data_IF_364561396774
#
_entry.id   IF_364561396774
#
_cell.length_a   1.000
_cell.length_b   1.000
_cell.length_c   1.000
_cell.angle_alpha   90.00
_cell.angle_beta   90.00
_cell.angle_gamma   90.00
#
_symmetry.space_group_name_H-M   'P 1'
#
loop_
_entity.id
_entity.type
_entity.pdbx_description
1 polymer ?
#
# COMPACT_ATOMS: atom_id res chain seq x y z
N UNK A 1 10.62 -47.61 -23.39
CA UNK A 1 9.66 -46.60 -22.70
C UNK A 1 9.36 -45.81 -21.68
N UNK A 2 10.01 -46.85 -20.40
CA UNK A 2 10.14 -46.09 -19.34
C UNK A 2 10.75 -44.93 -18.70
N UNK A 3 11.74 -44.70 -19.27
CA UNK A 3 12.73 -44.01 -19.05
C UNK A 3 11.95 -42.53 -19.36
N UNK A 4 11.24 -42.36 -20.69
CA UNK A 4 10.30 -41.18 -20.93
C UNK A 4 9.75 -40.86 -19.74
N UNK A 5 8.99 -41.67 -19.11
CA UNK A 5 7.79 -41.32 -18.21
C UNK A 5 8.07 -40.79 -16.86
N UNK A 6 9.57 -41.61 -16.35
CA UNK A 6 10.64 -40.90 -15.27
C UNK A 6 10.79 -39.46 -15.25
N UNK A 7 11.39 -38.97 -16.66
CA UNK A 7 11.69 -37.92 -17.34
C UNK A 7 10.49 -36.66 -17.11
N UNK A 8 9.16 -37.13 -17.75
CA UNK A 8 7.87 -36.19 -17.50
C UNK A 8 7.60 -35.97 -16.27
N UNK A 9 7.98 -37.04 -15.32
CA UNK A 9 7.15 -37.12 -13.91
C UNK A 9 8.31 -35.81 -13.08
N UNK A 10 9.28 -36.28 -13.34
CA UNK A 10 10.33 -35.71 -12.37
C UNK A 10 10.08 -33.58 -13.39
N UNK A 11 9.94 -33.30 -14.34
CA UNK A 11 10.03 -32.29 -14.71
C UNK A 11 8.41 -31.57 -13.96
N UNK A 12 7.80 -32.02 -14.14
CA UNK A 12 6.25 -31.94 -13.63
C UNK A 12 6.22 -31.13 -12.18
N UNK A 13 7.58 -32.15 -11.37
CA UNK A 13 7.55 -31.65 -9.83
C UNK A 13 7.78 -30.24 -10.06
N UNK A 14 9.05 -29.90 -10.95
CA UNK A 14 9.64 -28.77 -10.80
C UNK A 14 8.85 -27.36 -10.56
N UNK A 15 7.93 -27.36 -11.28
CA UNK A 15 7.18 -26.14 -11.80
C UNK A 15 6.16 -25.17 -10.13
N UNK A 16 5.75 -26.11 -9.11
CA UNK A 16 4.82 -25.73 -8.03
C UNK A 16 5.40 -24.69 -7.09
N UNK A 17 6.41 -24.23 -7.39
CA UNK A 17 7.13 -22.82 -6.63
C UNK A 17 6.95 -21.87 -6.65
N UNK A 18 5.79 -21.62 -6.90
CA UNK A 18 4.95 -20.52 -6.42
C UNK A 18 5.16 -19.86 -4.85
N UNK A 19 6.37 -18.85 -5.46
CA UNK A 19 6.46 -18.47 -4.36
C UNK A 19 5.69 -17.01 -4.46
N UNK A 20 4.58 -17.21 -3.00
CA UNK A 20 4.29 -16.44 -2.98
C UNK A 20 4.65 -15.29 -2.31
N UNK A 21 5.19 -14.01 -2.88
CA UNK A 21 6.10 -12.99 -2.68
C UNK A 21 4.71 -12.41 -1.46
N UNK A 22 5.03 -12.70 -0.73
CA UNK A 22 4.13 -11.93 0.54
C UNK A 22 5.12 -10.67 0.60
N UNK A 23 4.73 -9.46 -0.33
CA UNK A 23 5.27 -7.97 -0.70
C UNK A 23 5.33 -7.70 0.96
N UNK A 24 6.76 -7.99 1.76
CA UNK A 24 6.74 -7.60 3.06
C UNK A 24 7.02 -6.21 2.92
N UNK A 25 6.16 -5.33 3.29
CA UNK A 25 6.23 -4.25 3.42
C UNK A 25 7.82 -3.80 3.98
N UNK A 26 8.27 -3.06 3.36
CA UNK A 26 9.72 -2.45 3.70
C UNK A 26 9.37 -1.99 5.34
N UNK A 27 9.75 -3.01 5.67
CA UNK A 27 9.61 -1.81 7.56
C UNK A 27 9.92 -0.09 7.14
N UNK A 28 9.04 0.50 7.72
CA UNK A 28 8.89 2.22 7.27
C UNK A 28 9.38 2.17 9.01
N UNK A 29 10.59 2.78 9.14
CA UNK A 29 10.94 3.40 10.36
C UNK A 29 10.06 4.41 11.02
N UNK A 30 9.95 4.77 12.34
CA UNK A 30 9.14 5.99 12.50
C UNK A 30 9.64 7.35 12.68
N UNK A 31 11.34 7.54 12.25
CA UNK A 31 11.97 8.82 11.55
C UNK A 31 11.66 8.82 10.36
N UNK A 32 11.74 7.40 9.14
CA UNK A 32 11.70 7.59 7.99
C UNK A 32 10.23 7.85 7.72
N UNK A 33 9.28 7.68 8.23
CA UNK A 33 7.91 8.22 8.31
C UNK A 33 7.50 9.83 8.92
N UNK A 34 8.18 9.80 10.19
CA UNK A 34 7.99 11.12 10.39
C UNK A 34 8.83 12.04 9.42
N UNK A 35 9.94 12.10 8.66
CA UNK A 35 10.86 12.96 7.89
C UNK A 35 9.85 12.90 6.68
N UNK A 36 9.22 11.95 6.25
CA UNK A 36 8.00 12.14 4.83
C UNK A 36 6.70 13.02 5.24
N UNK A 37 5.90 13.28 6.47
CA UNK A 37 5.09 13.76 7.05
C UNK A 37 5.49 15.41 7.29
N UNK A 38 6.79 15.30 7.58
CA UNK A 38 7.10 16.77 7.47
C UNK A 38 7.51 17.53 6.18
N UNK A 39 8.16 17.01 5.24
CA UNK A 39 8.34 17.06 4.06
C UNK A 39 6.90 17.39 3.26
N UNK A 40 6.45 18.63 3.52
CA UNK A 40 5.36 19.75 2.82
C UNK A 40 5.02 18.85 0.76
N UNK A 41 6.18 19.16 0.53
CA UNK A 41 5.87 18.83 -0.83
C UNK A 41 6.25 17.64 -1.35
N UNK A 42 7.06 16.59 -0.54
CA UNK A 42 6.68 14.86 -0.46
C UNK A 42 5.02 14.69 -0.79
N UNK A 43 4.38 15.75 0.62
CA UNK A 43 3.15 14.84 1.03
C UNK A 43 2.16 15.25 0.08
N UNK A 44 2.32 16.63 0.06
CA UNK A 44 1.39 17.04 -1.58
C UNK A 44 1.66 16.47 -2.78
N UNK A 45 2.70 16.00 -3.57
CA UNK A 45 2.67 15.05 -3.96
C UNK A 45 1.68 13.48 -3.89
N UNK A 46 1.93 12.80 -2.77
CA UNK A 46 1.15 11.86 -2.66
C UNK A 46 -0.19 12.31 -2.32
N UNK A 47 -0.90 13.07 -1.75
CA UNK A 47 -2.16 13.88 -1.87
C UNK A 47 -2.71 13.32 -3.12
N UNK A 48 -2.02 14.43 -4.07
CA UNK A 48 -2.73 14.90 -5.02
C UNK A 48 -2.42 13.32 -6.58
N UNK A 49 -1.38 12.68 -5.95
CA UNK A 49 -1.68 11.04 -6.48
C UNK A 49 -2.78 10.32 -6.07
N UNK A 50 -3.09 10.59 -4.87
CA UNK A 50 -4.18 9.47 -4.10
C UNK A 50 -5.66 9.86 -4.54
N UNK A 51 -5.37 11.15 -5.13
CA UNK A 51 -6.23 12.26 -5.48
C UNK A 51 -6.95 11.98 -7.19
N UNK A 52 -5.71 11.60 -7.63
CA UNK A 52 -5.69 11.63 -9.19
C UNK A 52 -5.09 13.17 -9.71
N UNK A 53 -4.80 13.89 -8.87
CA UNK A 53 -4.59 15.20 -9.49
C UNK A 53 -2.64 15.63 -9.92
N UNK A 54 -1.99 14.31 -9.70
CA UNK A 54 -0.78 14.13 -9.98
C UNK A 54 -0.25 12.90 -10.36
N UNK A 55 0.77 12.75 -11.09
CA UNK A 55 1.22 11.42 -11.20
C UNK A 55 1.82 11.22 -10.09
N UNK A 56 1.69 9.26 -9.65
CA UNK A 56 2.07 8.60 -8.96
C UNK A 56 3.49 7.71 -8.75
N UNK A 57 4.37 8.06 -8.32
CA UNK A 57 5.31 7.17 -7.78
C UNK A 57 4.76 6.00 -7.04
N UNK A 58 6.21 5.17 -6.96
CA UNK A 58 5.87 3.78 -6.20
C UNK A 58 4.96 3.50 -4.89
N UNK A 59 5.60 4.57 -4.20
CA UNK A 59 5.21 5.07 -2.85
C UNK A 59 3.14 5.38 -2.75
N UNK A 60 3.06 6.55 -3.48
CA UNK A 60 1.76 7.13 -3.98
C UNK A 60 0.93 5.80 -4.67
N UNK A 61 1.31 4.99 -5.53
CA UNK A 61 0.33 3.68 -6.13
C UNK A 61 -0.05 2.83 -4.46
N UNK A 62 0.67 2.62 -3.82
CA UNK A 62 0.59 1.71 -2.68
C UNK A 62 -0.60 2.62 -1.78
N UNK A 63 0.32 3.58 -1.64
CA UNK A 63 -1.29 4.55 -0.74
C UNK A 63 -2.72 4.39 -1.46
N UNK A 64 -2.60 5.00 -2.69
CA UNK A 64 -4.01 5.12 -3.48
C UNK A 64 -4.77 3.29 -3.33
N UNK A 65 -4.13 2.30 -3.42
CA UNK A 65 -4.44 1.14 -3.53
C UNK A 65 -5.03 0.81 -1.96
N UNK A 66 -4.25 1.25 -1.26
CA UNK A 66 -5.03 0.74 0.33
C UNK A 66 -5.50 1.53 0.88
N UNK A 67 -5.79 3.04 0.51
CA UNK A 67 -6.46 3.71 1.12
C UNK A 67 -8.32 3.85 1.27
N UNK A 68 -8.77 2.70 0.36
CA UNK A 68 -9.98 2.88 0.29
C UNK A 68 -10.12 1.59 1.35
N UNK A 69 -9.26 0.60 1.40
CA UNK A 69 -9.70 -0.38 2.50
C UNK A 69 -9.24 0.22 3.73
N UNK A 70 -8.33 1.24 3.77
CA UNK A 70 -7.56 1.69 5.31
C UNK A 70 -8.88 2.66 5.81
N UNK A 71 -9.25 3.85 4.77
CA UNK A 71 -10.97 4.66 4.98
C UNK A 71 -11.79 4.09 5.82
N UNK A 72 -12.68 2.59 5.13
CA UNK A 72 -13.29 1.98 5.63
C UNK A 72 -12.87 1.41 6.81
N UNK A 73 -12.27 1.62 7.31
CA UNK A 73 -11.89 0.74 8.59
C UNK A 73 -11.18 -0.44 8.61
N UNK A 74 -10.83 -0.97 7.03
CA UNK A 74 -10.48 -2.38 6.82
C UNK A 74 -8.74 -2.75 7.02
N UNK A 75 -8.28 -3.11 7.29
CA UNK A 75 -6.98 -3.44 6.53
C UNK A 75 -6.25 -5.02 7.20
N UNK A 76 -6.88 -6.01 6.85
CA UNK A 76 -7.01 -7.25 7.19
C UNK A 76 -5.02 -7.96 7.44
N UNK A 77 -4.25 -6.97 6.42
CA UNK A 77 -2.91 -7.59 5.89
C UNK A 77 -2.21 -6.38 6.68
N UNK A 78 -2.52 -5.52 7.73
CA UNK A 78 -2.01 -4.32 8.43
C UNK A 78 -1.39 -5.57 9.85
N UNK A 79 -0.39 -5.66 9.90
CA UNK A 79 0.31 -5.36 11.21
C UNK A 79 -0.34 -4.70 12.32
N UNK A 80 0.40 -4.58 13.41
CA UNK A 80 -0.09 -3.37 14.97
C UNK A 80 0.89 -2.05 14.51
N UNK A 81 2.25 -2.44 14.06
CA UNK A 81 3.06 -1.00 13.52
C UNK A 81 2.29 -0.56 12.39
N UNK A 82 2.25 -1.23 11.33
CA UNK A 82 2.05 -0.36 10.49
C UNK A 82 0.31 0.30 10.98
N UNK A 83 -1.02 -0.65 11.53
CA UNK A 83 -1.75 0.16 11.87
C UNK A 83 -1.59 1.92 12.78
N UNK A 84 -0.83 1.50 13.36
CA UNK A 84 -0.26 2.95 14.14
C UNK A 84 0.70 4.01 13.43
N UNK A 85 1.33 3.57 12.36
CA UNK A 85 1.52 4.22 11.25
C UNK A 85 0.49 5.34 10.53
N UNK A 86 -0.38 4.12 9.91
CA UNK A 86 -1.38 4.45 8.85
C UNK A 86 -2.30 5.59 9.83
N UNK A 87 -2.40 5.38 11.20
CA UNK A 87 -3.39 6.04 12.20
C UNK A 87 -2.59 7.26 12.08
N UNK A 88 -1.34 7.67 12.35
CA UNK A 88 -0.35 8.88 12.68
C UNK A 88 -0.25 9.47 11.40
N UNK A 89 -0.37 9.02 10.04
CA UNK A 89 -0.70 9.73 8.76
C UNK A 89 -1.79 9.91 8.73
N UNK A 90 -2.82 9.26 8.43
CA UNK A 90 -4.36 9.95 8.37
C UNK A 90 -5.06 11.35 9.75
N UNK A 91 -4.19 11.06 10.97
CA UNK A 91 -4.07 12.11 11.93
C UNK A 91 -3.08 12.75 11.45
N UNK A 92 -2.58 13.35 10.78
CA UNK A 92 -1.64 14.26 10.37
C UNK A 92 -2.31 14.94 9.35
N UNK A 93 -2.40 13.86 7.75
CA UNK A 93 -3.36 14.81 7.08
C UNK A 93 -4.89 15.59 7.51
N UNK A 94 -5.69 14.60 7.98
CA UNK A 94 -6.75 15.31 8.60
C UNK A 94 -6.35 16.61 9.05
N UNK A 95 -5.15 16.92 10.44
CA UNK A 95 -5.40 18.05 10.85
C UNK A 95 -4.22 19.34 9.65
N UNK A 96 -3.75 18.57 9.25
CA UNK A 96 -2.83 19.61 8.31
C UNK A 96 -3.10 20.03 6.90
N UNK A 97 -3.92 19.32 6.41
CA UNK A 97 -4.32 18.94 5.08
C UNK A 97 -5.96 18.63 5.03
N UNK A 98 -6.62 19.75 5.52
CA UNK A 98 -8.23 19.33 5.45
C UNK A 98 -8.68 19.34 4.31
N UNK A 99 -8.11 20.37 3.65
CA UNK A 99 -9.08 20.23 1.90
C UNK A 99 -8.81 18.90 1.04
N UNK A 100 -7.29 18.59 1.04
CA UNK A 100 -7.04 17.08 0.63
C UNK A 100 -7.31 15.94 1.47
N UNK A 101 -7.90 15.89 2.68
CA UNK A 101 -8.26 15.28 3.19
C UNK A 101 -10.03 15.10 2.97
N UNK A 102 -10.88 15.73 2.91
CA UNK A 102 -11.75 16.12 2.41
C UNK A 102 -12.39 15.22 0.66
N UNK A 103 -11.18 15.75 -0.27
CA UNK A 103 -11.34 15.03 -1.29
C UNK A 103 -11.03 13.61 -1.32
N UNK A 104 -10.27 13.09 -0.65
CA UNK A 104 -9.36 11.61 -0.03
C UNK A 104 -10.85 11.40 0.37
N UNK A 105 -11.61 11.59 1.49
CA UNK A 105 -13.37 10.98 2.11
C UNK A 105 -13.93 11.02 0.78
N UNK A 106 -14.01 12.08 -0.02
CA UNK A 106 -15.20 12.24 -0.97
C UNK A 106 -14.90 10.86 -2.12
N UNK A 107 -13.70 10.39 -2.60
CA UNK A 107 -12.96 10.17 -3.24
C UNK A 107 -13.18 8.45 -3.09
N UNK A 108 -13.13 7.67 -1.58
CA UNK A 108 -13.08 6.94 -1.44
C UNK A 108 -14.19 6.47 -0.32
N UNK A 109 -14.69 7.11 0.27
CA UNK A 109 -16.03 6.86 1.03
C UNK A 109 -17.97 6.41 0.67
N UNK A 110 -17.52 8.21 -0.27
CA UNK A 110 -18.93 7.83 -1.06
C UNK A 110 -19.21 7.84 -1.84
N UNK A 111 -19.61 6.09 -2.26
CA UNK A 111 -20.34 5.51 -3.32
C UNK A 111 -19.35 4.12 -4.18
N UNK A 112 -20.08 3.36 -4.01
CA UNK A 112 -19.63 2.24 -4.95
C UNK A 112 -18.70 1.19 -4.50
#
# INVERSE_FOLDING_TARGET
>A
MHLRLSILLVTLALMAASTKAAERMSQVSDEALDMALHDKRYLTRQLKCATGEGPCDPVGRRLKTLAPLVLRGACPKCTEAETKQIQKVLSHVQRNYPKEWSKLINQFTTGS
#
